data_IF_164926068633
#
_entry.id   IF_164926068633
#
_cell.length_a   1.000
_cell.length_b   1.000
_cell.length_c   1.000
_cell.angle_alpha   90.00
_cell.angle_beta   90.00
_cell.angle_gamma   90.00
#
_symmetry.space_group_name_H-M   'P 1'
#
loop_
_entity.id
_entity.type
_entity.pdbx_description
1 polymer ?
#
# COMPACT_ATOMS: atom_id res chain seq x y z
N UNK A 1 4.58 28.63 5.01
CA UNK A 1 5.61 27.51 4.16
C UNK A 1 4.81 26.43 3.57
N UNK A 2 5.07 26.00 2.30
CA UNK A 2 4.58 25.24 1.49
C UNK A 2 5.14 23.90 2.25
N UNK A 3 4.57 22.82 2.28
CA UNK A 3 4.97 21.44 3.62
C UNK A 3 5.29 20.56 1.99
N UNK A 4 6.19 20.15 2.14
CA UNK A 4 6.56 18.76 0.99
C UNK A 4 5.95 17.77 1.40
N UNK A 5 4.92 17.59 1.15
CA UNK A 5 4.29 16.14 0.75
C UNK A 5 4.95 15.20 0.15
N UNK A 6 5.75 14.02 0.26
CA UNK A 6 6.13 13.23 -0.38
C UNK A 6 5.10 11.86 -0.34
N UNK A 7 4.62 11.95 -1.94
CA UNK A 7 3.69 11.40 -2.28
C UNK A 7 4.53 10.63 -3.71
N UNK A 8 4.64 9.28 -2.72
CA UNK A 8 4.67 7.95 -4.26
C UNK A 8 4.21 7.79 -5.07
N UNK A 9 3.41 7.40 -6.18
CA UNK A 9 3.04 6.89 -6.95
C UNK A 9 3.20 5.87 -8.17
N UNK A 10 2.56 4.17 -8.08
CA UNK A 10 2.92 3.44 -8.98
C UNK A 10 1.90 3.24 -9.67
N UNK A 11 1.93 2.68 -10.74
CA UNK A 11 0.52 2.21 -11.20
C UNK A 11 1.05 0.56 -11.89
N UNK A 12 0.05 -0.32 -11.54
CA UNK A 12 0.31 -1.60 -12.47
C UNK A 12 -1.07 -2.50 -13.44
N UNK A 13 -1.16 -2.58 -14.18
CA UNK A 13 -1.88 -3.41 -15.34
C UNK A 13 -2.21 -4.89 -14.99
N UNK A 14 -2.87 -4.71 -15.08
CA UNK A 14 -3.62 -6.35 -15.19
C UNK A 14 -4.95 -7.22 -15.99
N UNK A 15 -4.39 -8.17 -16.53
CA UNK A 15 -5.84 -9.20 -17.41
C UNK A 15 -5.59 -9.99 -17.20
N UNK A 16 -7.51 -10.00 -17.17
CA UNK A 16 -7.90 -11.58 -16.46
C UNK A 16 -9.43 -11.77 -17.47
N UNK A 17 -9.52 -12.89 -18.19
CA UNK A 17 -10.36 -13.14 -18.69
C UNK A 17 -11.81 -12.06 -19.67
N UNK A 18 -10.50 -11.89 -20.13
CA UNK A 18 -11.02 -10.68 -21.21
C UNK A 18 -10.83 -9.26 -20.80
N UNK A 19 -10.96 -8.80 -19.34
CA UNK A 19 -11.13 -7.61 -18.52
C UNK A 19 -9.64 -7.13 -18.34
N UNK A 20 -9.38 -5.73 -18.74
CA UNK A 20 -8.27 -5.21 -18.76
C UNK A 20 -8.89 -3.94 -17.20
N UNK A 21 -7.44 -4.29 -16.11
CA UNK A 21 -7.43 -3.71 -14.78
C UNK A 21 -6.75 -2.99 -14.69
N UNK A 22 -6.45 -1.90 -14.26
CA UNK A 22 -5.29 -0.42 -13.78
C UNK A 22 -5.45 -0.18 -12.14
N UNK A 23 -4.29 -0.60 -11.60
CA UNK A 23 -4.86 -0.15 -10.40
C UNK A 23 -3.66 0.41 -10.06
N UNK A 24 -3.89 1.82 -9.15
CA UNK A 24 -3.23 2.88 -9.05
C UNK A 24 -2.76 3.10 -7.39
N UNK A 25 -2.01 3.12 -6.99
CA UNK A 25 -1.07 2.97 -5.50
C UNK A 25 -0.77 4.50 -4.76
N UNK A 26 -1.15 4.92 -4.31
CA UNK A 26 -0.98 6.11 -3.81
C UNK A 26 -0.23 5.75 -2.28
N UNK A 27 0.99 6.15 -2.07
CA UNK A 27 1.88 6.31 -0.57
C UNK A 27 2.20 8.05 -0.45
N UNK A 28 1.47 8.36 0.67
CA UNK A 28 1.24 9.41 1.29
C UNK A 28 2.30 9.68 2.76
N UNK A 29 3.74 10.55 2.54
CA UNK A 29 3.92 10.96 3.98
C UNK A 29 4.07 12.21 4.46
N UNK A 30 3.32 12.54 5.31
CA UNK A 30 3.43 13.64 5.76
C UNK A 30 5.12 14.40 6.88
N UNK A 31 5.41 15.65 6.57
CA UNK A 31 6.29 15.56 7.73
C UNK A 31 6.21 15.25 9.14
N UNK A 32 5.05 14.74 10.12
CA UNK A 32 4.53 13.89 10.96
C UNK A 32 4.79 12.87 10.48
N UNK A 33 5.95 11.88 10.81
CA UNK A 33 6.34 10.55 10.60
C UNK A 33 4.98 9.34 11.04
N UNK A 34 4.43 9.86 12.17
CA UNK A 34 2.98 9.01 12.73
C UNK A 34 1.83 9.10 12.07
N UNK A 35 2.12 10.07 10.76
CA UNK A 35 0.87 10.07 9.92
C UNK A 35 0.83 9.69 8.54
N UNK A 36 1.21 8.71 7.94
CA UNK A 36 1.47 7.67 7.01
C UNK A 36 -0.10 7.29 6.39
N UNK A 37 -0.31 7.76 5.31
CA UNK A 37 -1.38 6.81 4.47
C UNK A 37 -0.92 5.76 3.08
N UNK A 38 -1.46 4.68 2.60
CA UNK A 38 -1.34 4.25 1.17
C UNK A 38 -2.76 4.11 1.18
N UNK A 39 -3.13 4.28 -0.26
CA UNK A 39 -4.38 4.05 -0.91
C UNK A 39 -4.24 3.29 -2.28
N UNK A 40 -5.38 2.39 -2.07
CA UNK A 40 -4.98 1.38 -3.80
C UNK A 40 -6.82 1.63 -4.50
N UNK A 41 -6.63 2.15 -5.70
CA UNK A 41 -7.73 2.40 -6.77
C UNK A 41 -7.71 1.71 -7.61
N UNK A 42 -8.77 0.24 -7.83
CA UNK A 42 -8.93 -0.32 -8.79
C UNK A 42 -9.80 0.50 -9.80
N UNK A 43 -9.25 0.82 -11.27
CA UNK A 43 -9.92 0.78 -12.07
C UNK A 43 -9.89 0.00 -13.24
N UNK A 44 -11.39 -0.12 -14.31
CA UNK A 44 -11.67 -0.94 -15.07
C UNK A 44 -11.83 -0.32 -16.63
N UNK A 45 -11.04 -1.14 -17.38
CA UNK A 45 -11.56 -0.27 -18.91
C UNK A 45 -12.86 -0.87 -18.93
N UNK A 46 -13.03 0.69 -19.51
CA UNK A 46 -14.95 0.47 -20.18
C UNK A 46 -15.06 -0.68 -21.11
N UNK A 47 -15.78 -1.28 -21.21
CA UNK A 47 -16.56 -2.13 -23.04
C UNK A 47 -16.31 -1.12 -24.41
N UNK A 48 -16.72 -0.14 -24.26
CA UNK A 48 -15.93 0.92 -25.40
C UNK A 48 -14.99 1.08 -25.56
N UNK A 49 -13.75 0.93 -24.33
CA UNK A 49 -12.13 1.24 -24.65
C UNK A 49 -11.99 2.68 -24.52
N UNK A 50 -12.45 3.70 -24.66
CA UNK A 50 -12.76 4.90 -24.22
C UNK A 50 -12.36 5.32 -22.57
N UNK A 51 -12.74 4.47 -21.34
CA UNK A 51 -11.84 5.37 -20.15
C UNK A 51 -12.06 4.29 -19.46
N UNK A 52 -11.18 4.43 -18.43
CA UNK A 52 -11.46 3.68 -17.01
C UNK A 52 -12.20 4.12 -16.22
N UNK A 53 -12.98 2.72 -15.20
CA UNK A 53 -14.14 3.38 -14.63
C UNK A 53 -13.45 2.85 -12.78
N UNK A 54 -14.16 3.27 -11.71
CA UNK A 54 -13.16 3.13 -10.80
C UNK A 54 -14.21 1.82 -10.12
N UNK A 55 -13.71 0.71 -10.01
CA UNK A 55 -14.11 -0.22 -9.39
C UNK A 55 -14.03 -0.38 -8.40
N UNK A 56 -13.07 -0.34 -7.47
CA UNK A 56 -12.74 -0.33 -6.12
C UNK A 56 -11.41 0.77 -5.43
N UNK A 57 -12.08 1.48 -4.49
CA UNK A 57 -11.00 2.03 -3.48
C UNK A 57 -11.05 1.76 -2.10
N UNK A 58 -9.56 1.64 -1.71
CA UNK A 58 -8.97 1.70 -0.50
C UNK A 58 -8.58 2.60 -0.04
N UNK A 59 -8.62 3.12 1.27
CA UNK A 59 -6.82 4.07 1.78
C UNK A 59 -7.25 3.36 3.26
N UNK A 60 -6.14 3.41 3.56
CA UNK A 60 -5.69 3.46 5.08
C UNK A 60 -4.92 4.30 5.43
N UNK A 61 -4.92 4.94 6.64
CA UNK A 61 -4.49 6.02 7.71
C UNK A 61 -3.54 5.58 8.54
N UNK A 62 -2.89 6.85 9.24
CA UNK A 62 -2.23 6.23 10.24
C UNK A 62 -1.38 5.40 10.38
N UNK A 63 -1.10 5.22 9.47
CA UNK A 63 -0.05 4.28 9.67
C UNK A 63 1.62 4.53 9.79
N UNK A 64 2.41 4.00 10.64
CA UNK A 64 3.75 4.33 10.88
C UNK A 64 4.19 4.01 9.33
N UNK A 65 5.64 5.00 9.00
CA UNK A 65 6.51 5.58 7.80
C UNK A 65 7.11 4.09 7.68
N UNK A 66 7.72 3.39 8.43
CA UNK A 66 8.13 2.07 8.94
C UNK A 66 7.50 0.96 8.02
N UNK A 67 6.12 0.86 8.58
CA UNK A 67 5.26 -0.34 8.53
C UNK A 67 5.22 0.19 6.54
N UNK A 68 4.28 1.51 6.62
CA UNK A 68 4.11 1.69 4.70
C UNK A 68 5.55 1.60 3.94
N UNK A 69 6.63 1.58 4.37
CA UNK A 69 7.95 1.70 3.73
C UNK A 69 7.68 -0.10 3.21
N UNK A 70 8.18 -0.88 3.92
CA UNK A 70 7.57 -2.01 4.13
C UNK A 70 6.59 -2.53 3.23
N UNK A 71 5.29 -2.16 3.02
CA UNK A 71 4.55 -2.92 2.33
C UNK A 71 4.14 -2.36 1.24
N UNK A 72 4.70 -1.03 1.03
CA UNK A 72 4.86 -0.36 -0.19
C UNK A 72 6.07 -1.00 -1.10
N UNK A 73 6.92 -1.39 -0.54
CA UNK A 73 7.78 -2.79 -1.09
C UNK A 73 7.94 -3.81 -1.62
N UNK A 74 6.93 -4.12 -0.67
CA UNK A 74 6.44 -5.20 -1.01
C UNK A 74 5.35 -5.50 -2.19
N UNK A 75 4.74 -4.22 -2.23
CA UNK A 75 3.27 -4.41 -3.32
C UNK A 75 4.28 -4.09 -4.73
N UNK A 76 5.33 -2.79 -4.86
CA UNK A 76 6.66 -2.74 -5.56
C UNK A 76 6.95 -3.84 -6.31
N UNK A 77 7.18 -5.32 -5.27
CA UNK A 77 7.70 -6.29 -5.70
C UNK A 77 7.25 -7.51 -5.97
N UNK A 78 5.90 -7.30 -5.92
CA UNK A 78 5.22 -8.38 -6.02
C UNK A 78 4.86 -8.97 -7.26
N UNK A 79 5.31 -10.29 -8.07
CA UNK A 79 5.19 -10.90 -9.45
C UNK A 79 3.53 -10.41 -9.66
N UNK A 80 2.22 -10.50 -9.13
CA UNK A 80 0.87 -9.94 -9.13
C UNK A 80 0.25 -8.81 -8.91
N UNK A 81 -0.35 -7.97 -9.54
CA UNK A 81 -1.03 -7.05 -8.83
C UNK A 81 -1.52 -6.77 -7.30
N UNK A 82 -1.66 -6.12 -6.49
CA UNK A 82 -1.70 -6.28 -5.33
C UNK A 82 -3.15 -5.71 -5.17
N UNK A 83 -4.68 -6.34 -5.26
CA UNK A 83 -5.77 -5.90 -5.52
C UNK A 83 -6.13 -4.53 -4.28
N UNK A 84 -7.01 -3.68 -4.11
CA UNK A 84 -7.33 -2.89 -2.83
C UNK A 84 -7.37 -3.77 -1.92
N UNK A 85 -8.78 -5.20 -2.24
CA UNK A 85 -9.37 -5.84 -1.35
C UNK A 85 -8.45 -6.85 -0.42
N UNK A 86 -7.07 -6.64 -0.92
CA UNK A 86 -5.82 -7.61 -0.23
C UNK A 86 -5.13 -6.44 0.71
N UNK A 87 -4.96 -5.18 0.45
CA UNK A 87 -4.22 -4.23 1.57
C UNK A 87 -4.41 -4.33 2.73
N UNK A 88 -5.58 -3.97 3.12
CA UNK A 88 -5.93 -4.32 4.58
C UNK A 88 -5.24 -5.34 5.50
N UNK A 89 -5.41 -6.55 4.55
CA UNK A 89 -4.55 -8.33 5.23
C UNK A 89 -3.40 -7.81 5.18
N UNK A 90 -2.49 -7.51 3.98
CA UNK A 90 -1.17 -7.11 4.30
C UNK A 90 -0.78 -6.28 5.11
N UNK A 91 -1.65 -5.16 5.51
CA UNK A 91 -0.99 -4.30 6.78
C UNK A 91 -1.48 -5.04 7.65
N UNK A 92 -2.05 -5.83 8.10
CA UNK A 92 -2.35 -6.44 9.61
C UNK A 92 -1.14 -7.70 9.40
N UNK A 93 -0.88 -8.15 8.58
CA UNK A 93 0.07 -9.59 8.50
C UNK A 93 1.84 -8.26 8.88
N UNK A 94 1.59 -7.26 8.33
CA UNK A 94 3.13 -7.04 8.45
C UNK A 94 3.03 -6.20 9.89
N UNK A 95 1.88 -5.82 10.36
CA UNK A 95 1.79 -5.17 11.83
C UNK A 95 2.15 -6.06 12.57
N UNK A 96 1.44 -7.52 12.02
CA UNK A 96 1.87 -8.55 13.18
C UNK A 96 3.53 -8.85 13.53
N UNK A 97 4.31 -9.22 12.48
CA UNK A 97 5.27 -9.13 12.19
C UNK A 97 6.14 -8.19 12.80
N UNK A 98 5.97 -6.89 12.91
CA UNK A 98 6.47 -6.09 13.30
C UNK A 98 6.62 -5.94 14.91
N UNK A 99 5.14 -6.42 15.69
CA UNK A 99 5.17 -6.50 16.83
C UNK A 99 5.78 -7.94 17.02
N UNK A 100 6.37 -8.33 16.80
CA UNK A 100 6.82 -9.91 16.70
C UNK A 100 8.48 -9.52 16.84
N UNK A 101 9.09 -8.85 16.08
CA UNK A 101 10.20 -8.17 16.04
C UNK A 101 10.86 -7.57 17.08
N UNK A 102 9.68 -6.76 17.51
CA UNK A 102 10.12 -5.86 18.75
C UNK A 102 10.24 -6.68 19.87
N UNK A 103 9.27 -8.18 20.38
CA UNK A 103 9.53 -8.84 20.88
C UNK A 103 10.45 -9.61 21.36
N UNK A 104 11.07 -10.21 19.57
CA UNK A 104 12.15 -10.79 20.39
C UNK A 104 13.68 -10.43 20.61
N UNK A 105 13.71 -8.45 20.47
CA UNK A 105 14.61 -8.19 20.89
C UNK A 105 14.70 -7.64 22.55
N UNK A 106 15.05 -8.84 23.18
CA UNK A 106 15.15 -7.77 24.70
C UNK A 106 16.49 -8.90 24.76
N UNK A 107 17.33 -8.88 24.27
CA UNK A 107 18.38 -9.62 25.16
C UNK A 107 18.79 -8.78 26.40
N UNK A 108 18.40 -9.71 27.53
CA UNK A 108 18.70 -8.94 28.63
C UNK A 108 19.70 -9.23 29.19
N UNK A 109 20.52 -7.57 29.53
CA UNK A 109 21.78 -7.01 29.64
C UNK A 109 21.49 -7.72 30.82
N UNK A 110 22.82 -7.90 31.38
CA UNK A 110 23.25 -8.51 32.91
C UNK A 110 23.27 -9.80 33.53
N UNK A 111 23.86 -10.54 33.27
CA UNK A 111 25.55 -10.32 34.23
C UNK A 111 26.62 -11.18 33.34
#
# INVERSE_FOLDING_TARGET
MSQAHQIQRMTREHFQDGRHFLIDYEFCSNDDPKICSIKATLMEKSEDDVAYERVSCVEISHLNYQLIERIFCHIENAADPVFPVHIPDIIKDAAAETILDSITFNPSTNL
#
